data_IF_776215958653
#
_entry.id   IF_776215958653
#
_cell.length_a   1.000
_cell.length_b   1.000
_cell.length_c   1.000
_cell.angle_alpha   90.00
_cell.angle_beta   90.00
_cell.angle_gamma   90.00
#
_symmetry.space_group_name_H-M   'P 1'
#
loop_
_entity.id
_entity.type
_entity.pdbx_description
1 polymer ?
#
# COMPACT_ATOMS: atom_id res chain seq x y z
N UNK A 1 -7.23 15.01 15.36
CA UNK A 1 -8.28 16.51 15.28
C UNK A 1 -8.66 16.21 13.64
N UNK A 2 -9.74 16.39 13.72
CA UNK A 2 -10.73 16.25 12.08
C UNK A 2 -11.16 17.97 12.26
N UNK A 3 -10.73 18.29 11.17
CA UNK A 3 -11.32 19.74 11.11
C UNK A 3 -12.72 19.93 10.49
N UNK A 4 -13.68 20.53 11.27
CA UNK A 4 -14.94 20.16 10.55
C UNK A 4 -15.57 22.09 9.92
N UNK A 5 -15.40 21.84 8.73
CA UNK A 5 -15.30 23.06 7.59
C UNK A 5 -17.13 22.78 7.93
N UNK A 6 -17.64 24.21 8.65
CA UNK A 6 -19.21 24.45 8.46
C UNK A 6 -19.25 25.92 7.13
N UNK A 7 -19.27 25.64 5.92
CA UNK A 7 -19.47 26.56 4.72
C UNK A 7 -20.91 27.38 5.25
N UNK A 8 -20.54 28.55 5.33
CA UNK A 8 -21.83 29.63 5.15
C UNK A 8 -21.60 30.31 4.04
N UNK A 9 -22.36 29.98 2.88
CA UNK A 9 -22.22 30.57 1.47
C UNK A 9 -23.61 30.32 0.77
N UNK A 10 -24.28 31.20 -0.06
CA UNK A 10 -25.12 30.47 -1.51
C UNK A 10 -24.62 29.49 -1.76
N UNK A 11 -25.86 28.41 -2.41
CA UNK A 11 -25.83 27.53 -2.86
C UNK A 11 -24.75 27.47 -4.34
N UNK A 12 -24.62 29.18 -5.24
CA UNK A 12 -23.55 28.92 -6.21
C UNK A 12 -22.51 28.83 -5.83
N UNK A 13 -21.81 29.40 -4.62
CA UNK A 13 -21.03 29.82 -4.33
C UNK A 13 -19.97 28.55 -3.68
N UNK A 14 -21.18 27.41 -3.28
CA UNK A 14 -21.18 25.98 -2.80
C UNK A 14 -20.64 25.14 -3.99
N UNK A 15 -21.57 25.15 -4.66
CA UNK A 15 -21.84 24.43 -6.14
C UNK A 15 -20.66 24.64 -6.85
N UNK A 16 -19.56 26.19 -6.91
CA UNK A 16 -18.53 26.54 -7.72
C UNK A 16 -17.16 26.22 -6.80
N UNK A 17 -17.32 26.17 -5.56
CA UNK A 17 -16.47 25.23 -4.53
C UNK A 17 -16.12 23.70 -4.66
N UNK A 18 -17.62 23.45 -4.70
CA UNK A 18 -17.80 21.76 -4.76
C UNK A 18 -16.59 20.96 -6.19
N UNK A 19 -17.40 22.36 -7.04
CA UNK A 19 -16.41 22.12 -8.67
C UNK A 19 -15.31 21.95 -8.82
N UNK A 20 -14.65 22.86 -8.35
CA UNK A 20 -13.03 23.35 -8.44
C UNK A 20 -12.48 21.98 -7.40
N UNK A 21 -13.20 21.66 -6.17
CA UNK A 21 -12.83 20.30 -5.62
C UNK A 21 -12.59 18.94 -6.35
N UNK A 22 -13.92 18.70 -7.07
CA UNK A 22 -13.94 17.34 -7.62
C UNK A 22 -14.02 16.94 -9.10
N UNK A 23 -14.35 18.17 -10.10
CA UNK A 23 -13.97 18.37 -11.24
C UNK A 23 -12.11 17.80 -11.31
N UNK A 24 -11.14 18.25 -10.72
CA UNK A 24 -10.04 17.59 -11.00
C UNK A 24 -9.54 16.29 -10.55
N UNK A 25 -10.28 16.09 -9.85
CA UNK A 25 -10.68 14.43 -9.04
C UNK A 25 -11.43 13.88 -9.55
N UNK A 26 -12.04 13.76 -10.73
CA UNK A 26 -13.07 12.82 -11.31
C UNK A 26 -13.01 11.40 -11.56
N UNK A 27 -11.13 11.51 -12.15
CA UNK A 27 -10.78 10.72 -12.81
C UNK A 27 -10.36 9.22 -11.74
N UNK A 28 -9.90 9.91 -10.81
CA UNK A 28 -9.77 9.13 -9.68
C UNK A 28 -10.51 8.65 -8.69
N UNK A 29 -11.79 9.76 -8.70
CA UNK A 29 -13.01 9.23 -7.86
C UNK A 29 -13.80 7.84 -8.18
N UNK A 30 -13.46 7.90 -9.90
CA UNK A 30 -14.47 6.91 -10.84
C UNK A 30 -13.23 5.57 -10.47
N UNK A 31 -12.46 5.92 -10.08
CA UNK A 31 -11.21 4.60 -10.65
C UNK A 31 -11.40 4.30 -9.24
N UNK A 32 -10.93 4.50 -7.70
CA UNK A 32 -11.39 4.52 -6.39
C UNK A 32 -12.69 3.59 -6.27
N UNK A 33 -13.97 4.20 -6.89
CA UNK A 33 -15.02 3.87 -6.46
C UNK A 33 -15.12 2.31 -7.31
N UNK A 34 -14.77 2.62 -8.50
CA UNK A 34 -14.77 0.66 -9.18
C UNK A 34 -14.16 -0.35 -8.60
N UNK A 35 -12.49 0.22 -8.70
CA UNK A 35 -11.97 -0.65 -8.20
C UNK A 35 -11.05 -1.06 -6.61
N UNK A 36 -11.00 0.38 -5.79
CA UNK A 36 -11.09 -0.11 -4.39
C UNK A 36 -11.56 -1.03 -3.90
N UNK A 37 -12.84 -1.51 -4.03
CA UNK A 37 -13.14 -2.99 -3.68
C UNK A 37 -12.48 -4.14 -3.44
N UNK A 38 -11.50 -4.09 -4.45
CA UNK A 38 -10.86 -4.80 -4.65
C UNK A 38 -9.54 -5.43 -3.37
N UNK A 39 -9.42 -4.46 -3.19
CA UNK A 39 -8.32 -4.30 -1.94
C UNK A 39 -9.53 -4.44 -0.73
N UNK A 40 -10.27 -4.04 -0.05
CA UNK A 40 -11.67 -3.71 0.92
C UNK A 40 -11.85 -5.09 0.94
N UNK A 41 -12.52 -5.72 0.03
CA UNK A 41 -13.06 -6.70 0.67
C UNK A 41 -12.86 -7.93 1.06
N UNK A 42 -11.66 -8.29 0.74
CA UNK A 42 -10.47 -9.45 1.37
C UNK A 42 -10.05 -9.01 3.11
N UNK A 43 -9.62 -7.62 3.41
CA UNK A 43 -9.88 -7.13 4.48
C UNK A 43 -11.17 -7.30 5.05
N UNK A 44 -11.75 -7.13 4.90
CA UNK A 44 -13.36 -6.83 5.19
C UNK A 44 -13.73 -8.37 6.04
N UNK A 45 -13.42 -8.91 5.40
CA UNK A 45 -14.23 -11.17 5.46
C UNK A 45 -12.65 -11.51 6.32
N UNK A 46 -11.70 -10.92 6.43
CA UNK A 46 -10.83 -11.35 7.37
C UNK A 46 -10.68 -10.53 9.08
N UNK A 47 -10.86 -9.36 8.68
CA UNK A 47 -11.46 -8.51 9.90
C UNK A 47 -12.88 -8.90 10.55
N UNK A 48 -13.89 -9.62 9.99
CA UNK A 48 -14.90 -9.84 10.56
C UNK A 48 -14.44 -11.41 11.27
N UNK A 49 -13.80 -12.03 10.61
CA UNK A 49 -12.89 -13.33 11.21
C UNK A 49 -12.09 -12.68 12.34
N UNK A 50 -11.42 -12.04 12.72
CA UNK A 50 -10.72 -11.91 13.95
C UNK A 50 -11.43 -11.25 15.10
N UNK A 51 -12.47 -10.55 14.47
CA UNK A 51 -13.82 -10.09 15.53
C UNK A 51 -14.49 -11.04 16.33
N UNK A 52 -15.02 -12.09 15.45
CA UNK A 52 -15.14 -13.34 16.04
C UNK A 52 -14.10 -14.82 16.74
N UNK A 53 -13.20 -14.10 16.76
CA UNK A 53 -11.95 -14.86 17.15
C UNK A 53 -11.37 -14.58 18.37
N UNK A 54 -11.50 -12.68 18.64
CA UNK A 54 -11.40 -12.32 19.90
C UNK A 54 -12.30 -12.40 20.90
N UNK A 55 -13.72 -12.38 20.42
CA UNK A 55 -15.05 -12.66 21.67
C UNK A 55 -14.77 -13.70 22.10
N UNK A 56 -14.01 -15.34 21.07
CA UNK A 56 -14.24 -16.29 22.31
C UNK A 56 -13.02 -16.31 22.61
N UNK A 57 -12.26 -15.61 22.50
CA UNK A 57 -11.56 -15.54 23.66
C UNK A 57 -11.14 -14.76 25.15
N UNK A 58 -12.48 -14.53 25.77
CA UNK A 58 -12.57 -13.28 26.62
C UNK A 58 -12.06 -11.93 26.98
N UNK A 59 -11.39 -11.49 25.95
CA UNK A 59 -10.52 -10.20 26.12
C UNK A 59 -11.40 -9.14 25.75
N UNK A 60 -12.34 -9.01 27.29
CA UNK A 60 -12.86 -7.33 26.52
C UNK A 60 -12.26 -6.63 26.89
N UNK A 61 -11.82 -5.98 25.20
CA UNK A 61 -10.51 -4.88 25.44
C UNK A 61 -11.67 -3.64 25.62
N UNK A 62 -10.96 -3.01 26.68
CA UNK A 62 -11.20 -1.25 27.47
C UNK A 62 -11.82 -0.74 25.68
N UNK A 63 -13.10 -0.43 25.33
CA UNK A 63 -13.20 0.86 24.48
C UNK A 63 -13.11 1.95 24.77
N UNK A 64 -12.22 2.63 24.25
CA UNK A 64 -12.22 4.36 24.14
C UNK A 64 -13.52 4.72 23.58
N UNK A 65 -14.02 5.49 24.71
CA UNK A 65 -15.42 6.62 24.20
C UNK A 65 -15.08 7.16 22.69
N UNK A 66 -15.18 6.80 21.57
CA UNK A 66 -15.08 7.30 20.16
C UNK A 66 -15.91 8.12 19.92
N UNK A 67 -15.60 9.49 20.44
CA UNK A 67 -16.50 10.48 20.29
C UNK A 67 -15.92 11.36 19.16
N UNK A 68 -16.49 10.37 17.97
CA UNK A 68 -16.29 10.40 16.44
C UNK A 68 -17.70 10.99 15.42
N UNK A 69 -16.95 12.17 15.43
CA UNK A 69 -18.43 12.59 14.49
C UNK A 69 -18.11 12.00 12.72
N UNK A 70 -17.57 10.33 12.72
CA UNK A 70 -17.87 9.58 11.83
C UNK A 70 -19.27 9.30 11.67
N UNK A 71 -19.54 8.80 10.36
CA UNK A 71 -20.73 8.69 10.06
C UNK A 71 -20.81 6.75 10.71
N UNK A 72 -21.59 6.43 11.13
CA UNK A 72 -22.06 4.59 11.30
C UNK A 72 -21.07 3.89 10.36
N UNK A 73 -21.14 4.21 9.02
CA UNK A 73 -21.37 2.97 7.61
C UNK A 73 -19.03 3.49 7.71
N UNK A 74 -18.80 4.51 8.47
CA UNK A 74 -17.23 4.79 8.32
C UNK A 74 -16.93 4.01 9.36
N UNK A 75 -17.42 4.36 10.81
CA UNK A 75 -17.64 3.48 12.10
C UNK A 75 -17.33 2.26 11.66
N UNK A 76 -18.31 1.18 10.96
CA UNK A 76 -18.24 0.28 10.86
C UNK A 76 -16.77 -0.62 10.20
N UNK A 77 -16.33 0.54 9.27
CA UNK A 77 -15.09 -0.34 8.13
C UNK A 77 -14.11 0.15 9.14
N UNK A 78 -13.83 1.28 10.17
CA UNK A 78 -13.12 1.34 10.58
C UNK A 78 -12.66 0.07 11.55
N UNK A 79 -13.69 -0.24 12.55
CA UNK A 79 -13.92 -1.06 13.36
C UNK A 79 -12.83 -2.10 13.01
N UNK A 80 -13.43 -2.74 11.85
CA UNK A 80 -12.93 -4.11 11.42
C UNK A 80 -11.79 -3.73 11.06
N UNK A 81 -11.01 -2.78 10.25
CA UNK A 81 -9.85 -2.61 10.38
C UNK A 81 -8.92 -2.37 11.21
N UNK A 82 -9.47 -1.85 12.33
CA UNK A 82 -8.85 -1.92 14.06
C UNK A 82 -8.43 -3.30 14.08
N UNK A 83 -8.92 -4.40 13.97
CA UNK A 83 -8.46 -6.01 14.36
C UNK A 83 -7.23 -6.36 13.93
N UNK A 84 -7.29 -5.63 12.82
CA UNK A 84 -5.77 -6.00 12.27
C UNK A 84 -4.50 -5.25 13.04
N UNK A 85 -4.83 -4.39 14.01
CA UNK A 85 -4.02 -3.19 14.79
C UNK A 85 -2.91 -3.22 13.31
N UNK A 86 -2.71 -2.29 12.48
CA UNK A 86 -2.54 -2.25 11.36
C UNK A 86 -2.30 -0.36 10.86
N UNK A 87 -1.44 0.42 11.42
CA UNK A 87 -1.49 1.63 11.50
C UNK A 87 -1.85 2.07 10.09
N UNK A 88 -1.06 1.55 9.20
CA UNK A 88 -1.20 1.79 7.46
C UNK A 88 -2.22 1.65 6.75
N UNK A 89 -2.89 0.41 6.97
CA UNK A 89 -3.94 0.09 6.33
C UNK A 89 -5.37 0.95 6.64
N UNK A 90 -5.47 1.03 7.98
CA UNK A 90 -6.36 2.15 8.43
C UNK A 90 -6.14 3.86 7.92
N UNK A 91 -4.69 3.76 7.63
CA UNK A 91 -4.31 5.65 7.07
C UNK A 91 -4.78 4.96 5.39
N UNK A 92 -4.73 4.11 5.15
CA UNK A 92 -5.33 4.08 3.47
C UNK A 92 -6.68 4.30 3.82
N UNK A 93 -7.14 4.07 4.81
CA UNK A 93 -8.69 3.69 4.47
C UNK A 93 -8.94 5.36 4.89
N UNK A 94 -8.54 5.46 5.70
CA UNK A 94 -8.55 7.26 6.17
C UNK A 94 -8.40 8.20 4.93
N UNK A 95 -7.23 8.44 3.92
CA UNK A 95 -7.08 8.93 3.10
C UNK A 95 -7.69 8.60 2.14
N UNK A 96 -8.26 7.28 1.43
CA UNK A 96 -9.36 7.37 0.81
C UNK A 96 -10.66 7.72 0.82
N UNK A 97 -11.09 8.25 2.36
CA UNK A 97 -12.22 8.88 2.43
C UNK A 97 -11.58 10.65 2.82
N UNK A 98 -11.14 10.54 2.80
CA UNK A 98 -10.77 12.28 2.32
C UNK A 98 -10.30 12.80 0.79
N UNK A 99 -9.87 11.82 0.32
CA UNK A 99 -9.91 12.06 -1.33
C UNK A 99 -11.74 12.50 -2.00
N UNK A 100 -12.17 11.12 -1.17
CA UNK A 100 -13.97 11.30 -1.55
C UNK A 100 -14.32 12.36 -1.31
N UNK A 101 -13.90 13.14 0.29
CA UNK A 101 -14.79 13.76 0.92
C UNK A 101 -15.27 15.41 1.03
N UNK A 102 -15.48 15.73 -0.36
CA UNK A 102 -16.31 16.94 0.09
C UNK A 102 -17.44 16.75 0.81
N UNK A 103 -17.55 17.59 2.11
CA UNK A 103 -19.14 16.97 2.68
C UNK A 103 -20.07 17.55 1.88
N UNK A 104 -21.33 16.51 1.24
CA UNK A 104 -22.39 17.06 0.41
C UNK A 104 -23.33 16.10 1.82
N UNK A 105 -24.07 16.80 2.82
CA UNK A 105 -24.74 16.48 3.84
C UNK A 105 -26.28 15.51 2.79
N UNK A 106 -26.59 14.55 3.35
CA UNK A 106 -27.32 13.30 2.62
C UNK A 106 -28.42 14.81 3.30
N UNK A 107 -29.64 14.64 2.65
CA UNK A 107 -30.91 15.55 3.11
C UNK A 107 -31.63 14.20 3.71
N UNK A 108 -31.22 12.94 3.56
CA UNK A 108 -31.84 11.90 4.15
C UNK A 108 -31.19 11.35 5.31
N UNK A 109 -31.15 11.89 6.70
CA UNK A 109 -30.41 11.36 7.78
C UNK A 109 -31.02 10.09 8.53
N UNK A 110 -30.86 9.15 7.33
CA UNK A 110 -30.96 7.86 8.19
C UNK A 110 -29.65 7.04 8.69
N UNK A 111 -29.70 7.23 9.49
CA UNK A 111 -28.66 6.87 10.70
C UNK A 111 -28.58 5.08 10.63
N UNK A 112 -27.83 4.35 10.28
CA UNK A 112 -27.67 3.22 10.50
C UNK A 112 -26.90 2.86 11.39
N UNK A 113 -28.10 2.47 12.40
CA UNK A 113 -27.65 2.14 14.05
C UNK A 113 -27.35 0.44 13.63
N UNK A 114 -25.82 0.48 14.29
CA UNK A 114 -25.48 -1.23 14.38
C UNK A 114 -25.25 -1.14 15.42
N UNK A 115 -24.77 -2.21 16.48
CA UNK A 115 -24.01 -2.80 17.54
C UNK A 115 -23.21 -2.97 17.69
N UNK A 116 -21.82 -3.15 17.51
CA UNK A 116 -20.44 -3.91 17.63
C UNK A 116 -20.97 -5.58 17.52
N UNK A 117 -21.99 -6.07 18.70
CA UNK A 117 -22.53 -7.26 18.97
C UNK A 117 -22.97 -7.73 18.19
N UNK A 118 -23.76 -6.83 16.59
CA UNK A 118 -24.62 -7.06 15.54
C UNK A 118 -23.21 -8.07 14.58
N UNK A 119 -22.13 -7.44 14.93
CA UNK A 119 -21.17 -8.12 13.90
C UNK A 119 -20.48 -9.65 13.96
N UNK A 120 -21.19 -10.53 15.33
CA UNK A 120 -20.85 -11.22 16.06
C UNK A 120 -22.17 -12.56 15.51
N UNK A 121 -23.26 -12.25 15.31
CA UNK A 121 -24.33 -12.80 14.62
C UNK A 121 -24.29 -13.27 13.24
N UNK A 122 -24.63 -14.68 12.69
CA UNK A 122 -24.02 -15.09 11.96
C UNK A 122 -25.51 -14.56 10.41
N UNK A 123 -24.95 -13.98 9.36
CA UNK A 123 -25.62 -13.34 8.59
C UNK A 123 -25.86 -11.75 8.67
N UNK A 124 -25.78 -11.52 10.13
CA UNK A 124 -25.60 -9.90 10.32
C UNK A 124 -24.89 -9.26 9.46
N UNK A 125 -23.61 -9.90 9.79
CA UNK A 125 -22.05 -9.08 9.70
C UNK A 125 -22.47 -9.23 7.81
N UNK A 126 -22.98 -9.79 7.05
CA UNK A 126 -23.00 -9.63 5.43
C UNK A 126 -24.15 -8.81 5.32
N UNK A 127 -25.30 -8.53 6.17
CA UNK A 127 -26.22 -8.03 5.32
C UNK A 127 -25.59 -6.51 6.24
N UNK A 128 -24.91 -6.01 6.94
CA UNK A 128 -24.29 -5.11 7.28
C UNK A 128 -23.55 -4.25 6.01
N UNK A 129 -22.41 -5.36 5.99
CA UNK A 129 -21.71 -5.09 5.23
C UNK A 129 -22.92 -4.46 3.11
N UNK A 130 -23.57 -5.29 2.95
CA UNK A 130 -23.96 -5.27 1.92
C UNK A 130 -25.18 -3.35 2.26
N UNK A 131 -25.35 -3.67 2.99
CA UNK A 131 -26.29 -2.27 3.75
C UNK A 131 -25.17 -0.75 3.44
N UNK A 132 -24.25 -1.45 4.05
CA UNK A 132 -23.04 -0.47 3.61
C UNK A 132 -22.45 0.12 2.65
N UNK A 133 -22.25 -0.92 1.41
CA UNK A 133 -21.45 -0.76 0.52
C UNK A 133 -22.96 0.24 -0.53
N UNK A 134 -24.27 -0.62 0.02
CA UNK A 134 -25.09 -0.14 -1.19
C UNK A 134 -24.92 1.55 -0.48
N UNK A 135 -24.80 1.85 0.65
CA UNK A 135 -24.89 3.54 1.56
C UNK A 135 -23.68 4.18 0.11
N UNK A 136 -22.40 3.63 0.81
CA UNK A 136 -21.23 4.10 -0.24
C UNK A 136 -21.49 4.16 -1.98
N UNK A 137 -21.99 3.66 -2.14
CA UNK A 137 -22.67 2.93 -3.57
C UNK A 137 -23.26 4.35 -4.11
N UNK A 138 -24.34 4.07 -3.55
CA UNK A 138 -25.42 5.69 -3.35
C UNK A 138 -25.30 7.16 -3.39
N UNK A 139 -24.07 7.32 -2.30
CA UNK A 139 -23.48 8.16 -2.00
C UNK A 139 -22.50 9.00 -3.06
N UNK A 140 -21.67 7.85 -3.55
CA UNK A 140 -20.44 7.99 -4.22
C UNK A 140 -21.67 8.07 -6.22
N UNK A 141 -22.27 7.73 -6.33
CA UNK A 141 -23.59 7.86 -7.35
C UNK A 141 -24.16 9.82 -7.58
N UNK A 142 -24.83 9.70 -6.07
CA UNK A 142 -24.96 11.43 -6.29
C UNK A 142 -23.86 12.42 -6.65
N UNK A 143 -22.32 12.00 -5.74
CA UNK A 143 -21.41 12.75 -5.79
C UNK A 143 -20.53 12.98 -7.69
N UNK A 144 -21.26 12.08 -7.95
CA UNK A 144 -21.06 11.34 -9.88
C UNK A 144 -22.05 12.63 -10.41
N UNK A 145 -23.16 12.58 -10.32
CA UNK A 145 -24.22 13.02 -10.92
C UNK A 145 -24.11 14.40 -10.48
N UNK A 146 -23.63 14.66 -9.40
CA UNK A 146 -23.30 16.64 -8.93
C UNK A 146 -21.94 16.98 -9.63
N UNK A 147 -20.88 16.01 -9.39
CA UNK A 147 -19.75 16.29 -10.58
C UNK A 147 -19.82 16.69 -12.14
N UNK A 148 -20.83 15.99 -12.96
CA UNK A 148 -21.83 15.76 -14.07
C UNK A 148 -22.21 17.36 -14.18
N UNK A 149 -23.58 17.56 -13.60
CA UNK A 149 -23.89 18.70 -13.27
C UNK A 149 -23.46 19.82 -13.43
N UNK A 150 -22.21 20.04 -12.68
CA UNK A 150 -21.39 21.31 -12.40
C UNK A 150 -20.04 21.04 -13.76
N UNK A 151 -19.66 19.99 -14.52
CA UNK A 151 -19.05 20.34 -15.49
C UNK A 151 -19.58 20.78 -16.75
N UNK A 152 -20.54 20.57 -16.81
CA UNK A 152 -21.77 21.33 -17.62
C UNK A 152 -21.94 22.30 -18.15
N UNK A 153 -21.98 23.01 -16.37
CA UNK A 153 -23.30 24.47 -16.18
C UNK A 153 -21.62 25.29 -15.87
N UNK A 154 -20.33 24.97 -15.19
CA UNK A 154 -18.72 25.54 -15.22
C UNK A 154 -17.81 25.26 -16.38
N UNK A 155 -18.00 25.94 -17.82
CA UNK A 155 -17.20 25.98 -18.49
C UNK A 155 -15.04 25.52 -17.76
N UNK A 156 -15.49 24.66 -17.14
CA UNK A 156 -14.06 24.58 -17.17
C UNK A 156 -13.24 23.98 -18.04
N UNK A 157 -12.28 24.91 -18.85
CA UNK A 157 -11.23 23.97 -19.70
C UNK A 157 -10.68 22.53 -19.11
N UNK A 158 -9.96 22.00 -20.06
CA UNK A 158 -8.51 21.30 -19.85
C UNK A 158 -8.00 21.61 -18.27
N UNK A 159 -8.96 21.00 -17.06
CA UNK A 159 -8.36 20.80 -15.87
C UNK A 159 -7.63 19.22 -15.50
N UNK A 160 -6.25 19.55 -15.10
CA UNK A 160 -5.30 18.70 -15.07
C UNK A 160 -5.89 18.15 -13.66
N UNK A 161 -5.84 16.67 -13.87
CA UNK A 161 -6.28 15.73 -13.12
C UNK A 161 -5.73 15.45 -11.93
N UNK A 162 -6.30 15.75 -10.45
CA UNK A 162 -5.54 15.06 -9.41
C UNK A 162 -5.36 14.06 -8.80
N UNK A 163 -4.28 12.72 -9.15
CA UNK A 163 -4.83 11.36 -8.84
C UNK A 163 -4.42 11.21 -7.32
N UNK A 164 -5.45 10.38 -6.68
CA UNK A 164 -5.26 9.61 -5.64
C UNK A 164 -3.85 9.18 -5.03
N UNK A 165 -2.99 9.84 -4.41
CA UNK A 165 -1.61 10.11 -3.56
C UNK A 165 -1.54 9.40 -2.26
N UNK A 166 -1.09 8.00 -2.00
CA UNK A 166 -1.14 7.60 -0.74
C UNK A 166 0.02 8.31 -0.13
N UNK A 167 -0.09 8.57 1.32
CA UNK A 167 0.95 9.51 2.19
C UNK A 167 1.35 8.31 3.63
N UNK A 168 2.73 7.46 2.93
CA UNK A 168 3.09 6.52 4.10
C UNK A 168 3.54 6.82 5.36
N UNK A 169 4.62 8.01 5.06
CA UNK A 169 5.46 8.55 6.29
C UNK A 169 4.74 9.64 6.73
N UNK A 170 3.65 9.26 7.72
CA UNK A 170 3.38 11.01 8.31
C UNK A 170 4.12 11.38 9.17
N UNK A 171 5.32 10.75 9.66
CA UNK A 171 6.03 11.53 10.27
C UNK A 171 7.27 11.92 10.12
N UNK A 172 8.10 11.37 8.97
CA UNK A 172 9.14 11.62 8.70
C UNK A 172 9.50 11.99 7.21
N UNK A 173 10.27 12.95 7.23
CA UNK A 173 10.74 13.52 5.47
C UNK A 173 10.32 12.05 4.54
N UNK A 174 9.14 12.05 3.71
CA UNK A 174 9.12 10.95 2.74
C UNK A 174 10.11 10.72 1.45
N UNK A 175 10.84 11.80 1.31
CA UNK A 175 11.47 11.49 0.38
C UNK A 175 12.50 11.10 0.16
N UNK A 176 13.55 11.36 1.87
CA UNK A 176 14.31 10.76 2.30
C UNK A 176 14.33 9.03 2.28
N UNK A 177 12.96 8.67 2.51
CA UNK A 177 12.84 7.25 2.76
C UNK A 177 12.46 6.58 1.15
N UNK A 178 11.74 7.09 0.32
CA UNK A 178 11.52 7.15 -1.03
C UNK A 178 12.31 7.07 -1.53
N UNK A 179 13.36 7.64 -1.37
CA UNK A 179 14.65 8.05 -2.42
C UNK A 179 16.08 6.55 -1.57
N UNK A 180 15.86 6.27 -0.57
CA UNK A 180 16.49 5.47 -0.04
C UNK A 180 15.84 4.09 -0.99
N UNK A 181 14.44 3.57 -0.75
CA UNK A 181 13.95 2.79 -1.20
C UNK A 181 14.50 2.39 -2.20
N UNK A 182 14.21 3.24 -3.29
CA UNK A 182 14.38 3.35 -4.62
C UNK A 182 15.67 3.24 -5.11
N UNK A 183 16.96 3.42 -4.55
CA UNK A 183 18.27 2.96 -4.48
C UNK A 183 18.27 1.23 -4.04
N UNK A 184 18.01 1.05 -2.70
CA UNK A 184 17.64 -0.71 -2.38
C UNK A 184 17.22 -1.37 -3.92
N UNK A 185 16.30 -0.78 -4.16
CA UNK A 185 15.60 -1.33 -5.50
C UNK A 185 16.60 -1.95 -6.63
N UNK A 186 17.43 -0.08 -6.88
CA UNK A 186 17.95 -0.56 -8.30
C UNK A 186 19.72 -1.20 -7.74
N UNK A 187 19.69 -1.32 -6.55
CA UNK A 187 20.93 -2.26 -5.46
C UNK A 187 20.46 -3.58 -5.90
N UNK A 188 19.22 -3.75 -5.81
CA UNK A 188 18.36 -5.44 -6.03
C UNK A 188 18.54 -5.66 -7.01
N UNK A 189 18.19 -5.00 -8.43
CA UNK A 189 18.34 -4.88 -9.58
C UNK A 189 19.40 -4.86 -10.20
N UNK A 190 20.68 -4.66 -9.54
CA UNK A 190 21.72 -4.91 -10.21
C UNK A 190 22.21 -3.89 -11.02
N UNK A 191 20.84 -2.43 -10.95
CA UNK A 191 21.76 -1.58 -11.62
C UNK A 191 22.88 -0.84 -11.23
N UNK A 192 23.22 -1.17 -10.02
CA UNK A 192 24.18 -0.75 -8.94
C UNK A 192 24.99 -2.06 -8.21
N UNK A 193 26.05 -2.75 -8.68
CA UNK A 193 26.23 -4.25 -8.33
C UNK A 193 26.93 -4.01 -6.67
N UNK A 194 26.79 -5.01 -6.24
CA UNK A 194 27.99 -4.54 -4.90
C UNK A 194 29.37 -4.85 -5.82
N UNK A 195 30.31 -3.51 -4.65
CA UNK A 195 31.18 -2.72 -5.37
C UNK A 195 31.16 -2.23 -6.02
N UNK A 196 30.46 -1.81 -6.72
CA UNK A 196 30.69 -0.52 -7.75
C UNK A 196 29.98 1.01 -6.98
N UNK A 197 30.08 2.04 -8.10
CA UNK A 197 30.15 3.12 -7.25
C UNK A 197 28.86 4.07 -7.58
N UNK A 198 28.47 4.65 -6.74
CA UNK A 198 27.02 5.54 -7.02
C UNK A 198 27.26 6.66 -7.56
N UNK A 199 26.86 7.11 -8.56
CA UNK A 199 26.84 8.66 -9.32
C UNK A 199 26.43 9.52 -8.07
N UNK A 200 27.45 11.02 -8.57
CA UNK A 200 28.41 11.60 -7.44
C UNK A 200 26.72 12.84 -7.40
N UNK A 201 26.88 13.16 -5.75
CA UNK A 201 25.82 13.77 -5.30
C UNK A 201 25.28 14.50 -6.08
N UNK A 202 25.71 15.86 -7.10
CA UNK A 202 24.89 16.13 -7.87
C UNK A 202 24.04 15.50 -9.12
N UNK A 203 24.73 14.63 -9.92
CA UNK A 203 24.15 13.60 -10.69
C UNK A 203 22.80 12.92 -10.22
N UNK A 204 23.57 11.86 -9.20
CA UNK A 204 22.03 11.88 -8.28
C UNK A 204 20.78 12.82 -7.81
N UNK A 205 20.99 14.36 -7.37
CA UNK A 205 19.95 14.77 -7.50
C UNK A 205 19.63 15.45 -8.70
N UNK A 206 20.26 15.36 -10.02
CA UNK A 206 19.31 15.77 -11.17
C UNK A 206 18.45 14.38 -11.93
N UNK A 207 19.38 13.30 -11.27
CA UNK A 207 18.59 12.20 -12.07
C UNK A 207 17.11 11.55 -10.94
N UNK A 208 17.00 12.02 -9.98
CA UNK A 208 15.69 11.87 -8.91
C UNK A 208 15.19 12.80 -9.06
N UNK A 209 15.39 13.80 -9.02
CA UNK A 209 14.50 14.99 -9.07
C UNK A 209 14.17 15.55 -7.90
N UNK A 210 15.53 15.79 -7.19
CA UNK A 210 15.45 16.01 -5.71
C UNK A 210 16.90 16.91 -5.05
N UNK A 211 16.80 17.50 -4.16
CA UNK A 211 17.82 18.24 -3.74
C UNK A 211 18.93 17.33 -3.48
N UNK A 212 20.40 18.16 -3.54
CA UNK A 212 21.72 17.35 -3.12
C UNK A 212 21.40 17.57 -1.94
N UNK A 213 20.97 18.19 -0.83
CA UNK A 213 20.99 17.67 0.71
C UNK A 213 20.03 16.45 0.60
N UNK A 214 18.84 16.55 -0.01
CA UNK A 214 18.54 15.18 0.14
C UNK A 214 19.13 13.97 -0.38
N UNK A 215 19.81 13.61 -1.18
CA UNK A 215 20.58 12.83 -1.97
C UNK A 215 21.50 12.68 -0.12
N UNK A 216 22.69 13.91 0.04
CA UNK A 216 23.25 13.60 1.05
C UNK A 216 23.06 12.65 2.22
N UNK A 217 21.92 13.07 3.23
CA UNK A 217 20.60 13.11 4.03
C UNK A 217 20.59 11.43 3.79
N UNK A 218 20.10 10.80 2.48
CA UNK A 218 19.72 9.50 2.31
C UNK A 218 20.59 8.41 1.79
N UNK A 219 22.08 9.38 1.90
CA UNK A 219 23.37 8.77 1.69
C UNK A 219 23.89 7.99 2.99
N UNK A 220 23.67 9.23 3.84
CA UNK A 220 23.58 9.50 5.10
C UNK A 220 23.36 7.67 6.08
N UNK A 221 21.86 7.73 5.66
CA UNK A 221 21.10 6.65 6.38
C UNK A 221 21.51 5.04 5.95
N UNK A 222 22.00 5.34 3.92
CA UNK A 222 22.07 4.16 3.68
C UNK A 222 23.58 3.55 4.27
N UNK A 223 24.88 4.86 4.28
CA UNK A 223 25.73 4.21 4.86
C UNK A 223 25.65 3.43 6.48
N UNK A 224 24.19 4.12 7.33
CA UNK A 224 24.29 3.85 8.64
C UNK A 224 23.92 2.28 8.59
N UNK A 225 23.40 1.96 7.58
CA UNK A 225 22.78 0.42 7.16
C UNK A 225 22.94 -0.04 6.63
N UNK A 226 24.87 0.12 6.52
CA UNK A 226 25.51 -1.03 5.64
C UNK A 226 25.58 -0.97 4.05
N UNK A 227 24.53 -0.56 3.29
CA UNK A 227 24.10 -0.51 2.30
C UNK A 227 25.58 0.18 1.71
N UNK A 228 25.56 1.28 1.80
CA UNK A 228 26.73 2.30 0.87
C UNK A 228 28.10 2.38 2.17
N UNK A 229 28.90 2.62 1.46
CA UNK A 229 30.08 3.59 2.31
C UNK A 229 31.09 4.19 1.69
N UNK A 230 31.00 5.61 2.02
CA UNK A 230 32.14 6.46 1.73
C UNK A 230 33.70 6.59 1.54
N UNK A 231 33.84 6.13 0.57
CA UNK A 231 35.63 5.97 -0.03
C UNK A 231 35.82 7.50 -0.18
N UNK A 232 37.22 8.10 0.52
CA UNK A 232 37.77 9.16 0.83
C UNK A 232 37.93 9.89 -0.58
N UNK A 233 37.78 10.55 -1.49
CA UNK A 233 38.26 11.23 -2.68
C UNK A 233 37.69 10.33 -4.13
N UNK A 234 36.95 9.60 -3.53
CA UNK A 234 36.61 8.51 -4.91
C UNK A 234 35.02 8.01 -4.89
N UNK A 235 34.13 8.00 -3.49
CA UNK A 235 32.75 8.42 -3.79
C UNK A 235 32.47 7.43 -3.10
N UNK A 236 30.83 6.92 -3.04
CA UNK A 236 30.24 6.51 -2.47
C UNK A 236 29.89 4.91 -2.91
N UNK A 237 30.71 3.83 -2.70
CA UNK A 237 30.55 2.70 -3.04
C UNK A 237 29.17 1.89 -2.23
N UNK A 238 28.89 1.07 -3.35
CA UNK A 238 27.52 0.02 -3.02
C UNK A 238 28.52 -1.09 -2.29
N UNK A 239 28.45 -1.46 -1.12
CA UNK A 239 28.81 -2.55 0.04
C UNK A 239 27.45 -3.37 0.72
N UNK A 240 27.60 -4.74 0.96
CA UNK A 240 26.78 -5.45 1.88
C UNK A 240 27.53 -5.49 3.31
N UNK A 241 27.99 -4.56 3.68
CA UNK A 241 28.44 -4.77 5.57
C UNK A 241 27.50 -5.61 6.22
N UNK A 242 28.08 -6.26 6.95
CA UNK A 242 27.29 -6.54 8.38
C UNK A 242 26.76 -5.96 9.04
N UNK A 243 25.59 -5.39 9.49
CA UNK A 243 25.04 -4.44 10.14
C UNK A 243 25.41 -4.98 11.62
N UNK A 244 25.64 -4.21 12.67
CA UNK A 244 25.26 -4.23 14.12
C UNK A 244 24.00 -4.46 14.69
N UNK A 245 23.71 -5.96 15.39
CA UNK A 245 22.14 -5.94 15.75
C UNK A 245 21.43 -4.79 16.24
N UNK A 246 22.43 -4.31 17.31
CA UNK A 246 21.91 -2.73 18.31
C UNK A 246 21.09 -1.73 17.29
N UNK A 247 21.41 -1.99 16.10
CA UNK A 247 20.83 -1.02 14.72
C UNK A 247 19.68 -1.15 14.84
N UNK A 248 19.25 -2.50 15.13
CA UNK A 248 17.44 -2.56 15.35
C UNK A 248 16.67 -1.44 16.48
N UNK A 249 17.39 -1.45 17.25
CA UNK A 249 16.95 -0.42 18.48
C UNK A 249 16.99 1.15 18.09
N UNK A 250 17.43 1.35 17.04
CA UNK A 250 17.49 2.95 16.23
C UNK A 250 15.60 3.14 16.27
N UNK A 251 15.46 4.40 16.92
CA UNK A 251 13.89 4.44 16.53
C UNK A 251 13.34 4.66 14.98
N UNK A 252 14.33 5.38 13.92
CA UNK A 252 13.95 4.82 12.69
C UNK A 252 13.72 4.15 12.30
N UNK A 253 14.78 2.62 12.55
CA UNK A 253 14.84 1.79 11.71
C UNK A 253 13.60 0.74 12.53
N UNK A 254 13.18 0.41 13.73
CA UNK A 254 12.07 0.38 14.36
C UNK A 254 11.04 0.72 13.51
N UNK A 255 10.50 1.99 13.23
CA UNK A 255 9.81 2.48 12.74
C UNK A 255 9.18 2.03 10.72
N UNK A 256 10.71 1.68 10.29
CA UNK A 256 10.43 0.85 9.20
C UNK A 256 10.40 -0.64 9.28
N UNK A 257 10.76 -1.31 10.21
CA UNK A 257 10.39 -2.45 10.14
C UNK A 257 9.03 -2.65 10.90
N UNK A 258 8.33 -1.75 11.90
CA UNK A 258 6.54 -1.73 11.81
C UNK A 258 6.48 -1.42 10.21
N UNK A 259 6.23 -0.60 9.51
CA UNK A 259 6.06 -0.24 8.40
C UNK A 259 6.53 -1.31 7.26
N UNK A 260 6.93 -1.96 7.68
CA UNK A 260 7.31 -3.54 6.41
C UNK A 260 6.32 -4.37 7.08
N UNK A 261 6.17 -4.48 8.01
CA UNK A 261 5.57 -5.66 8.85
C UNK A 261 3.93 -5.51 8.25
N UNK A 262 3.36 -3.96 8.44
CA UNK A 262 2.43 -3.51 8.03
C UNK A 262 1.53 -3.90 6.91
N UNK A 263 3.06 -3.64 5.84
CA UNK A 263 3.04 -3.42 3.97
C UNK A 263 2.38 -5.23 3.93
N UNK A 264 3.43 -6.00 4.12
CA UNK A 264 3.48 -7.16 4.18
C UNK A 264 2.17 -7.76 4.43
N UNK A 265 1.35 -7.39 5.24
CA UNK A 265 0.37 -7.96 5.62
C UNK A 265 -1.36 -7.52 4.85
N UNK A 266 -0.48 -5.98 4.38
CA UNK A 266 -1.97 -5.50 3.22
C UNK A 266 -1.58 -6.58 2.15
N UNK A 267 -0.37 -6.40 1.74
CA UNK A 267 -0.42 -7.57 0.60
C UNK A 267 -0.66 -9.11 0.80
N UNK A 268 -1.01 -9.45 2.03
CA UNK A 268 -1.30 -11.40 2.16
C UNK A 268 -2.69 -11.32 1.91
N UNK A 269 -3.07 -9.51 2.23
CA UNK A 269 -4.70 -9.94 2.06
C UNK A 269 -5.50 -9.76 1.02
N UNK A 270 -4.77 -8.58 -0.32
CA UNK A 270 -4.92 -8.29 -1.07
C UNK A 270 -4.47 -8.98 -2.47
N UNK A 271 -3.40 -10.27 -2.41
CA UNK A 271 -2.72 -9.87 -3.49
C UNK A 271 -3.12 -10.45 -4.71
N UNK A 272 -3.76 -11.53 -3.85
CA UNK A 272 -4.53 -12.91 -4.69
C UNK A 272 -5.67 -11.71 -5.80
N UNK A 273 -6.44 -10.90 -5.26
CA UNK A 273 -7.41 -10.59 -6.09
C UNK A 273 -6.53 -9.47 -7.13
N UNK A 274 -6.18 -8.76 -6.63
CA UNK A 274 -5.53 -7.93 -7.02
C UNK A 274 -4.61 -7.99 -8.67
N UNK A 275 -3.98 -9.51 -7.93
CA UNK A 275 -2.77 -10.31 -9.09
C UNK A 275 -3.90 -10.78 -10.16
N UNK A 276 -5.30 -11.58 -10.11
CA UNK A 276 -5.71 -12.00 -10.39
C UNK A 276 -6.63 -10.77 -11.57
N UNK A 277 -7.38 -9.95 -11.06
CA UNK A 277 -7.77 -8.64 -12.16
C UNK A 277 -6.30 -8.19 -12.98
N UNK A 278 -5.15 -7.69 -12.56
CA UNK A 278 -4.04 -7.25 -13.13
C UNK A 278 -3.83 -8.43 -14.66
N UNK A 279 -3.42 -9.22 -14.28
CA UNK A 279 -3.51 -10.39 -15.50
C UNK A 279 -4.39 -10.34 -16.37
N UNK A 280 -6.04 -10.31 -15.71
CA UNK A 280 -7.08 -10.56 -16.70
C UNK A 280 -6.86 -9.39 -17.88
N UNK A 281 -6.10 -8.60 -17.42
CA UNK A 281 -6.57 -7.21 -18.40
C UNK A 281 -5.40 -6.93 -19.62
N UNK A 282 -3.90 -7.84 -19.36
CA UNK A 282 -2.47 -7.66 -19.74
C UNK A 282 -3.08 -8.62 -21.48
N UNK A 283 -1.89 -7.26 -22.30
CA UNK A 283 -1.82 -8.13 -23.27
C UNK A 283 -1.21 -9.40 -23.58
N UNK A 284 -0.65 -10.04 -24.70
CA UNK A 284 0.10 -11.15 -24.62
C UNK A 284 1.61 -10.65 -24.23
N UNK A 285 1.84 -9.82 -25.08
CA UNK A 285 3.29 -9.17 -25.17
C UNK A 285 3.53 -9.04 -23.55
N UNK A 286 2.93 -8.13 -22.73
CA UNK A 286 3.16 -8.05 -21.64
C UNK A 286 3.28 -9.46 -20.54
N UNK A 287 2.47 -10.09 -21.13
CA UNK A 287 2.63 -11.87 -20.50
C UNK A 287 3.67 -12.06 -20.60
N UNK A 288 3.80 -11.92 -21.68
CA UNK A 288 5.34 -12.67 -22.43
C UNK A 288 6.57 -11.88 -21.57
N UNK A 289 6.32 -10.66 -21.14
CA UNK A 289 7.62 -9.67 -20.46
C UNK A 289 7.67 -10.06 -19.25
N UNK A 290 6.16 -10.59 -18.60
CA UNK A 290 6.29 -10.93 -17.07
C UNK A 290 7.24 -12.21 -16.90
N UNK A 291 6.61 -13.12 -17.94
CA UNK A 291 7.23 -14.87 -17.92
C UNK A 291 8.79 -14.38 -18.15
N UNK A 292 9.67 -13.43 -19.09
CA UNK A 292 10.92 -13.05 -18.99
C UNK A 292 11.66 -12.70 -17.83
N UNK A 293 10.43 -11.80 -16.56
CA UNK A 293 11.01 -11.59 -15.62
C UNK A 293 11.41 -12.30 -15.30
N UNK A 294 10.00 -13.56 -14.35
CA UNK A 294 10.02 -14.15 -13.21
C UNK A 294 11.19 -15.55 -13.77
N UNK A 295 11.63 -15.68 -15.14
CA UNK A 295 11.90 -16.39 -15.81
C UNK A 295 14.09 -16.07 -15.09
N UNK A 296 14.37 -14.94 -15.22
CA UNK A 296 15.29 -14.18 -14.50
C UNK A 296 15.19 -14.00 -13.39
N UNK A 297 14.76 -14.94 -12.43
CA UNK A 297 14.87 -14.92 -11.25
C UNK A 297 15.40 -16.04 -10.58
N UNK A 298 15.40 -17.45 -11.74
CA UNK A 298 15.87 -18.83 -11.10
C UNK A 298 17.36 -18.37 -10.66
N UNK A 299 18.22 -17.23 -11.46
CA UNK A 299 19.60 -17.50 -11.08
C UNK A 299 20.02 -16.61 -9.88
N UNK A 300 18.99 -15.65 -9.25
CA UNK A 300 18.75 -14.90 -7.71
C UNK A 300 18.27 -15.49 -7.34
N UNK A 301 17.71 -16.48 -6.71
CA UNK A 301 17.08 -16.95 -5.51
C UNK A 301 16.46 -16.04 -4.25
N UNK A 302 16.18 -15.33 -4.55
CA UNK A 302 16.12 -14.24 -3.40
C UNK A 302 14.84 -13.70 -3.59
N UNK A 303 14.29 -13.75 -2.39
CA UNK A 303 12.38 -14.06 -2.20
C UNK A 303 11.95 -12.41 -2.21
N UNK A 304 12.59 -11.42 -1.80
CA UNK A 304 12.58 -10.07 -2.11
C UNK A 304 12.49 -9.22 -3.33
N UNK A 305 13.60 -9.90 -4.48
CA UNK A 305 13.29 -10.00 -6.24
C UNK A 305 12.12 -10.38 -6.26
N UNK A 306 11.38 -11.86 -5.97
CA UNK A 306 10.50 -11.98 -5.90
C UNK A 306 9.33 -11.08 -5.72
N UNK A 307 8.99 -11.03 -4.73
CA UNK A 307 8.42 -9.59 -4.77
C UNK A 307 8.26 -8.63 -5.15
N UNK A 308 9.34 -7.86 -5.20
CA UNK A 308 9.49 -6.90 -5.92
C UNK A 308 9.25 -6.96 -7.61
N UNK A 309 9.35 -8.49 -7.85
CA UNK A 309 8.88 -8.53 -9.66
C UNK A 309 7.50 -8.17 -9.73
N UNK A 310 6.46 -8.96 -8.63
CA UNK A 310 5.20 -8.86 -8.41
C UNK A 310 5.11 -7.52 -8.45
N UNK A 311 5.04 -6.80 -7.50
CA UNK A 311 4.59 -5.35 -6.97
C UNK A 311 5.06 -4.41 -7.91
N UNK A 312 6.16 -4.74 -8.82
CA UNK A 312 6.50 -3.64 -9.73
C UNK A 312 5.94 -4.38 -11.52
N UNK A 313 5.17 -4.90 -11.08
CA UNK A 313 4.72 -5.96 -12.47
C UNK A 313 2.85 -4.92 -11.76
N UNK A 314 2.14 -5.60 -11.02
CA UNK A 314 1.34 -4.78 -10.30
C UNK A 314 1.07 -3.31 -10.71
N UNK A 315 2.12 -2.46 -9.94
CA UNK A 315 2.00 -1.09 -9.94
C UNK A 315 2.42 -0.20 -11.27
N UNK A 316 2.85 -1.54 -12.32
CA UNK A 316 3.18 -0.58 -13.91
C UNK A 316 1.75 -1.47 -14.83
N UNK A 317 1.02 -1.94 -14.47
CA UNK A 317 0.21 -3.04 -15.11
C UNK A 317 -1.10 -2.92 -15.30
N UNK A 318 -1.39 -3.05 -13.76
CA UNK A 318 -2.44 -2.66 -13.09
C UNK A 318 -3.50 -1.75 -13.95
N UNK A 319 -4.94 -2.30 -14.73
CA UNK A 319 -5.49 -1.00 -15.42
C UNK A 319 -6.05 0.15 -14.06
N UNK A 320 -6.01 0.06 -12.72
CA UNK A 320 -6.34 0.98 -11.85
C UNK A 320 -5.24 1.84 -11.31
N UNK A 321 -5.49 2.99 -11.32
CA UNK A 321 -4.65 4.35 -10.86
C UNK A 321 -4.51 4.05 -9.44
N UNK A 322 -5.55 3.99 -8.73
CA UNK A 322 -5.82 3.75 -7.07
C UNK A 322 -4.70 2.67 -6.80
N UNK A 323 -5.26 1.52 -7.38
CA UNK A 323 -4.20 0.04 -7.47
C UNK A 323 -2.64 0.22 -7.40
N UNK A 324 -2.44 0.68 -8.70
CA UNK A 324 -1.00 1.22 -9.10
C UNK A 324 -0.61 2.32 -7.78
N UNK A 325 -1.02 2.65 -7.68
CA UNK A 325 -0.09 4.18 -6.50
C UNK A 325 -0.06 3.11 -4.98
N UNK A 326 -1.42 2.45 -4.50
CA UNK A 326 -0.98 1.51 -3.37
C UNK A 326 0.59 0.46 -3.66
N UNK A 327 0.35 -0.02 -4.74
CA UNK A 327 0.88 -1.21 -4.65
C UNK A 327 2.72 -0.68 -5.01
N UNK A 328 2.68 0.49 -5.51
CA UNK A 328 3.91 1.59 -6.09
C UNK A 328 4.47 1.65 -4.50
N UNK A 329 3.62 1.63 -3.60
CA UNK A 329 3.97 2.59 -2.11
C UNK A 329 4.18 1.34 -1.28
N UNK A 330 3.51 0.26 -1.04
CA UNK A 330 3.97 -1.16 -0.83
C UNK A 330 5.10 -1.44 -1.44
N UNK A 331 5.48 -1.35 -2.52
CA UNK A 331 6.95 -1.99 -3.39
C UNK A 331 8.07 -0.83 -2.39
N UNK A 332 7.79 0.24 -2.27
CA UNK A 332 8.80 1.64 -1.04
C UNK A 332 9.12 0.89 0.15
N UNK A 333 8.30 -0.20 0.79
CA UNK A 333 8.13 -0.52 2.07
C UNK A 333 8.91 -2.27 1.99
N UNK A 334 8.78 -2.84 1.32
CA UNK A 334 8.82 -3.91 1.10
C UNK A 334 10.91 -4.16 0.70
N UNK A 335 10.77 -2.93 -0.32
CA UNK A 335 12.73 -2.65 -0.04
C UNK A 335 12.94 -3.10 1.09
N UNK A 336 12.96 -2.39 2.27
CA UNK A 336 13.00 -2.55 3.48
C UNK A 336 13.69 -4.10 4.16
N UNK A 337 12.72 -5.13 3.41
CA UNK A 337 13.40 -6.63 3.81
C UNK A 337 14.53 -6.31 3.29
N UNK A 338 15.06 -5.67 2.35
CA UNK A 338 16.91 -6.38 1.80
C UNK A 338 17.97 -6.04 2.95
N UNK A 339 16.90 -5.31 3.65
CA UNK A 339 18.03 -4.60 5.32
C UNK A 339 18.06 -5.48 5.97
N UNK A 340 16.44 -5.80 6.41
CA UNK A 340 16.34 -6.99 7.84
C UNK A 340 17.14 -8.21 6.92
N UNK A 341 16.68 -8.64 5.76
CA UNK A 341 17.56 -9.86 5.40
C UNK A 341 19.14 -9.78 5.72
N UNK A 342 19.75 -8.73 5.34
CA UNK A 342 20.87 -8.46 6.17
C UNK A 342 21.25 -8.40 7.44
N UNK A 343 20.49 -7.76 8.33
CA UNK A 343 20.60 -8.17 9.65
C UNK A 343 20.16 -9.45 10.28
N UNK A 344 19.54 -10.22 9.46
CA UNK A 344 19.29 -11.61 10.17
C UNK A 344 19.82 -12.65 9.53
N UNK A 345 20.74 -12.54 8.70
CA UNK A 345 22.36 -13.01 7.90
C UNK A 345 23.48 -13.08 9.13
N UNK A 346 23.67 -11.71 9.18
CA UNK A 346 24.23 -10.86 10.62
C UNK A 346 24.38 -11.88 11.68
N UNK A 347 22.99 -12.39 12.06
CA UNK A 347 22.94 -13.14 13.06
C UNK A 347 22.57 -14.82 13.18
N UNK A 348 23.16 -15.12 11.97
CA UNK A 348 22.23 -16.67 11.83
C UNK A 348 21.24 -16.86 11.78
N UNK A 349 20.18 -16.04 11.78
CA UNK A 349 19.14 -16.32 11.83
C UNK A 349 18.29 -16.56 10.00
N UNK A 350 19.30 -16.13 9.17
CA UNK A 350 18.36 -16.24 7.81
C UNK A 350 18.58 -17.60 7.44
N UNK A 351 17.61 -17.88 7.05
CA UNK A 351 17.57 -19.00 6.21
C UNK A 351 17.03 -18.44 4.64
N UNK A 352 18.27 -19.72 3.49
CA UNK A 352 18.32 -19.63 2.49
C UNK A 352 16.56 -20.38 1.62
N UNK A 353 16.57 -20.07 1.00
CA UNK A 353 15.19 -20.51 0.56
C UNK A 353 14.83 -21.20 -0.86
N UNK A 354 15.40 -22.40 -1.09
CA UNK A 354 15.05 -22.75 -2.52
C UNK A 354 13.83 -21.86 -3.28
N UNK A 355 13.84 -21.29 -3.76
CA UNK A 355 12.83 -20.90 -4.87
C UNK A 355 12.65 -21.33 -6.42
N UNK A 356 13.52 -22.19 -6.61
CA UNK A 356 13.50 -22.89 -8.24
C UNK A 356 12.10 -23.34 -8.28
N UNK A 357 11.31 -24.63 -7.65
CA UNK A 357 10.07 -25.14 -7.83
C UNK A 357 8.72 -24.26 -7.51
N UNK A 358 8.95 -22.92 -6.63
CA UNK A 358 8.06 -21.85 -6.90
C UNK A 358 8.46 -20.74 -7.85
N UNK A 359 9.00 -20.37 -8.84
CA UNK A 359 10.11 -19.73 -9.63
C UNK A 359 9.27 -20.70 -11.31
N UNK A 360 9.62 -22.07 -10.99
CA UNK A 360 8.70 -23.15 -12.04
C UNK A 360 7.50 -23.48 -12.26
N UNK A 361 6.77 -23.35 -11.07
CA UNK A 361 4.91 -23.32 -10.65
C UNK A 361 4.79 -21.81 -11.23
N UNK A 362 5.00 -20.94 -11.23
CA UNK A 362 4.57 -19.47 -11.53
C UNK A 362 4.60 -19.51 -12.72
N UNK A 363 5.83 -19.69 -13.54
CA UNK A 363 6.34 -19.81 -15.18
C UNK A 363 4.56 -21.07 -15.45
N UNK A 364 4.77 -22.03 -15.50
CA UNK A 364 3.81 -23.12 -15.53
C UNK A 364 2.33 -22.50 -15.72
N UNK A 365 2.03 -21.73 -14.89
CA UNK A 365 0.47 -21.32 -14.26
C UNK A 365 0.14 -20.18 -15.35
N UNK A 366 1.57 -19.26 -15.32
CA UNK A 366 1.47 -18.11 -16.02
C UNK A 366 1.39 -18.86 -17.80
N UNK A 367 1.63 -19.66 -18.38
CA UNK A 367 2.02 -19.92 -19.81
C UNK A 367 0.94 -20.67 -20.20
N UNK A 368 -0.08 -21.51 -19.04
CA UNK A 368 -1.16 -22.18 -18.92
C UNK A 368 -2.39 -21.07 -19.30
N UNK A 369 -1.91 -19.70 -18.82
CA UNK A 369 -3.64 -18.73 -18.61
C UNK A 369 -4.04 -19.01 -17.32
N UNK A 370 -3.63 -19.95 -16.75
CA UNK A 370 -4.25 -20.22 -14.85
C UNK A 370 -3.94 -19.24 -13.93
N UNK A 371 -4.47 -17.55 -14.40
CA UNK A 371 -4.20 -17.00 -13.68
C UNK A 371 -4.44 -16.79 -12.07
N UNK A 372 -5.75 -17.89 -11.90
CA UNK A 372 -6.31 -17.96 -9.92
C UNK A 372 -5.15 -18.84 -9.44
N UNK A 373 -4.21 -19.86 -10.35
CA UNK A 373 -3.32 -20.70 -9.67
C UNK A 373 -2.01 -19.66 -9.77
N UNK A 374 -2.29 -19.03 -10.28
CA UNK A 374 -0.70 -18.09 -10.23
C UNK A 374 -1.00 -17.15 -9.05
N UNK A 375 -2.14 -16.50 -8.52
CA UNK A 375 -2.54 -15.76 -7.63
C UNK A 375 -2.62 -16.41 -6.54
N UNK A 376 -2.76 -17.46 -6.40
CA UNK A 376 -2.45 -18.18 -4.98
C UNK A 376 -1.44 -18.65 -4.59
N UNK A 377 -0.21 -18.94 -5.77
CA UNK A 377 1.08 -19.11 -5.34
C UNK A 377 1.40 -17.87 -4.60
N UNK A 378 1.65 -16.76 -5.32
CA UNK A 378 1.94 -15.60 -4.45
C UNK A 378 1.13 -15.61 -3.16
N UNK A 379 0.13 -15.58 -2.89
CA UNK A 379 -1.21 -15.22 -1.35
C UNK A 379 -0.01 -16.11 -0.72
N UNK A 380 0.33 -17.86 -0.93
CA UNK A 380 0.44 -18.60 -0.13
C UNK A 380 2.19 -18.00 0.62
N UNK A 381 3.03 -17.64 -0.60
CA UNK A 381 4.12 -17.23 -0.68
C UNK A 381 4.24 -16.11 0.39
N UNK A 382 3.80 -14.84 -0.13
CA UNK A 382 3.34 -13.66 0.44
C UNK A 382 3.18 -14.17 2.48
N UNK A 383 2.03 -15.49 2.47
CA UNK A 383 1.67 -15.54 4.17
C UNK A 383 2.72 -16.11 4.79
N UNK A 384 3.81 -16.92 3.81
CA UNK A 384 4.62 -18.03 4.22
C UNK A 384 5.90 -16.60 4.80
N UNK A 385 5.97 -15.35 4.00
CA UNK A 385 7.27 -14.59 4.49
C UNK A 385 6.45 -13.48 5.32
N UNK A 386 5.48 -13.37 5.77
CA UNK A 386 4.96 -12.54 6.69
C UNK A 386 4.95 -13.37 8.07
N UNK A 387 4.98 -14.90 8.14
CA UNK A 387 4.94 -15.24 9.17
C UNK A 387 6.22 -15.48 9.73
N UNK A 388 7.21 -15.67 8.72
CA UNK A 388 8.35 -15.32 9.17
C UNK A 388 9.10 -14.53 9.97
N UNK A 389 8.66 -13.09 9.13
CA UNK A 389 8.87 -11.88 9.43
C UNK A 389 8.58 -11.76 11.17
N UNK A 390 6.89 -11.57 11.18
CA UNK A 390 7.10 -11.94 12.82
C UNK A 390 6.99 -12.42 13.76
N UNK A 391 7.77 -13.69 13.11
CA UNK A 391 8.83 -14.44 14.12
C UNK A 391 9.75 -14.14 14.50
N UNK A 392 10.85 -13.29 13.65
CA UNK A 392 12.06 -12.55 13.59
C UNK A 392 11.80 -11.43 14.02
N UNK A 393 10.25 -10.75 14.07
CA UNK A 393 10.57 -9.15 14.20
C UNK A 393 9.34 -9.40 14.77
N UNK A 394 8.88 -9.57 16.62
CA UNK A 394 7.95 -9.56 16.87
C UNK A 394 7.57 -7.81 17.44
N UNK A 395 6.30 -7.57 16.75
CA UNK A 395 5.74 -6.38 16.83
C UNK A 395 4.54 -5.87 17.97
#
# INVERSE_FOLDING_TARGET
KTARVIYQGTESVFRENAAKFFVPRKNGLLDLNHNGNLMFTSIWEKGLQNIKENTKGGTEGEQEPADTAASEPTKLYSDVINTFHNGLMLSLFWQCLCYLSYFYPPKDGRKANYVQDDLLVEGKANCLKQETDAYYMHMFQKVLEFVESISEDCQFGNVDQIPFTWVIYRRRPQVRYTLASRIIREILWEHYPVGSYLPSLPQMAEQYQVSVITVRRTLELLHALGVTKTCAGIGTMVCLEPIEPEIINKPDIQGNILLHGEAIQILSLTVYSVTVFTLESITEDEKISLLQKIGGLHDKNSSILCMEALLDFISSKCPSAFIRECYGRLSELIAWGYIFSAILKGTGKWVDYDLTGFISQLETELKTGNFTAFARLWEAFIEERMSFFYSEFPL
#
